data_IF_554564246393
#
_entry.id   IF_554564246393
#
_cell.length_a   1.000
_cell.length_b   1.000
_cell.length_c   1.000
_cell.angle_alpha   90.00
_cell.angle_beta   90.00
_cell.angle_gamma   90.00
#
_symmetry.space_group_name_H-M   'P 1'
#
loop_
_entity.id
_entity.type
_entity.pdbx_description
1 polymer ?
#
# COMPACT_ATOMS: atom_id res chain seq x y z
N UNK A 1 -5.55 -9.01 1.45
CA UNK A 1 -4.85 -7.58 0.87
C UNK A 1 -3.80 -8.36 0.39
N UNK A 2 -2.74 -8.81 0.71
CA UNK A 2 -1.19 -8.73 0.16
C UNK A 2 -1.29 -9.58 -1.24
N UNK A 3 -2.46 -10.51 -1.14
CA UNK A 3 -2.43 -11.13 -2.87
C UNK A 3 -3.05 -10.49 -3.64
N UNK A 4 -4.00 -9.98 -3.14
CA UNK A 4 -3.80 -8.26 -4.58
C UNK A 4 -2.94 -7.49 -4.88
N UNK A 5 -1.80 -7.10 -3.94
CA UNK A 5 -0.89 -6.54 -4.36
C UNK A 5 -0.08 -7.50 -5.25
N UNK A 6 0.26 -8.85 -4.76
CA UNK A 6 1.19 -9.78 -5.22
C UNK A 6 1.18 -9.85 -6.51
N UNK A 7 -0.69 -10.00 -7.14
CA UNK A 7 -1.22 -10.13 -8.15
C UNK A 7 -0.53 -8.60 -9.19
N UNK A 8 -0.86 -8.09 -8.68
CA UNK A 8 -0.94 -6.48 -9.45
C UNK A 8 0.25 -5.66 -9.84
N UNK A 9 0.95 -5.94 -8.69
CA UNK A 9 2.48 -5.43 -8.60
C UNK A 9 3.70 -5.40 -9.86
N UNK A 10 3.43 -6.87 -10.45
CA UNK A 10 4.13 -7.19 -11.69
C UNK A 10 4.08 -6.30 -13.00
N UNK A 11 3.22 -6.11 -13.26
CA UNK A 11 2.80 -5.24 -14.37
C UNK A 11 2.94 -3.72 -14.27
N UNK A 12 3.44 -3.20 -12.98
CA UNK A 12 4.53 -2.14 -12.94
C UNK A 12 5.87 -2.23 -12.53
N UNK A 13 6.90 -3.48 -12.68
CA UNK A 13 7.95 -3.80 -12.51
C UNK A 13 9.01 -2.54 -12.46
N UNK A 14 9.41 -1.79 -12.83
CA UNK A 14 10.68 -0.86 -12.79
C UNK A 14 9.87 0.49 -11.79
N UNK A 15 8.40 0.47 -11.73
CA UNK A 15 7.75 1.76 -11.30
C UNK A 15 7.34 1.46 -10.10
N UNK A 16 7.36 0.20 -9.75
CA UNK A 16 6.32 -0.33 -8.43
C UNK A 16 7.49 -1.10 -7.87
N UNK A 17 7.97 -0.33 -6.19
CA UNK A 17 8.24 -1.51 -5.03
C UNK A 17 7.28 -1.60 -4.59
N UNK A 18 7.03 -2.59 -3.57
CA UNK A 18 6.37 -3.36 -2.43
C UNK A 18 6.60 -3.38 -1.44
N UNK A 19 6.57 -3.70 -0.40
CA UNK A 19 6.73 -4.73 1.03
C UNK A 19 5.81 -4.91 1.89
N UNK A 20 5.37 -6.50 2.35
CA UNK A 20 4.09 -6.87 3.10
C UNK A 20 4.75 -6.55 4.72
N UNK A 21 4.44 -5.75 5.38
CA UNK A 21 4.44 -5.01 6.58
C UNK A 21 3.58 -6.60 7.71
N UNK A 22 4.45 -6.74 8.34
CA UNK A 22 3.95 -7.90 9.37
C UNK A 22 3.80 -7.45 10.92
N UNK A 23 2.38 -7.24 10.97
CA UNK A 23 2.41 -6.98 12.86
C UNK A 23 2.62 -7.32 13.63
N UNK A 24 2.93 -8.48 13.61
CA UNK A 24 2.77 -9.34 14.51
C UNK A 24 4.55 -9.94 14.70
N UNK A 25 5.38 -9.02 13.81
CA UNK A 25 6.63 -9.21 13.94
C UNK A 25 7.25 -8.11 14.46
N UNK A 26 8.34 -7.77 15.48
CA UNK A 26 8.63 -6.48 16.64
C UNK A 26 8.66 -5.46 15.14
N UNK A 27 9.36 -5.76 13.84
CA UNK A 27 10.06 -4.48 12.84
C UNK A 27 8.54 -4.19 12.29
N UNK A 28 7.66 -5.09 11.61
CA UNK A 28 6.35 -4.42 11.67
C UNK A 28 5.30 -4.36 12.12
N UNK A 29 5.77 -4.44 13.39
CA UNK A 29 4.91 -3.40 14.80
C UNK A 29 5.27 -1.99 14.76
N UNK A 30 6.72 -2.13 14.82
CA UNK A 30 7.42 -0.55 15.40
C UNK A 30 6.62 0.32 14.02
N UNK A 31 6.68 -0.39 12.61
CA UNK A 31 6.63 0.68 11.47
C UNK A 31 4.85 0.96 11.22
N UNK A 32 4.42 -0.25 11.84
CA UNK A 32 2.49 0.25 12.02
C UNK A 32 2.28 1.30 12.67
N UNK A 33 3.16 1.28 13.89
CA UNK A 33 2.62 2.23 14.74
C UNK A 33 3.62 3.61 14.59
N UNK A 34 4.46 3.80 14.18
CA UNK A 34 4.92 5.00 13.12
C UNK A 34 3.99 5.63 12.49
N UNK A 35 3.69 4.73 11.11
CA UNK A 35 2.77 4.78 10.61
C UNK A 35 1.28 4.93 10.54
N UNK A 36 0.90 4.67 12.05
CA UNK A 36 -0.57 5.12 12.70
C UNK A 36 -0.51 6.46 13.39
N UNK A 37 0.89 6.53 14.01
CA UNK A 37 0.74 8.19 14.03
C UNK A 37 0.96 9.11 13.33
N UNK A 38 1.76 8.88 12.00
CA UNK A 38 1.41 9.87 10.92
C UNK A 38 0.11 9.95 10.14
N UNK A 39 -0.66 8.99 10.39
CA UNK A 39 -2.14 9.49 9.71
C UNK A 39 -2.77 9.76 11.49
N UNK A 40 -2.48 9.65 12.57
CA UNK A 40 -3.83 10.47 13.51
C UNK A 40 -4.09 9.43 14.30
N UNK A 41 -4.58 8.25 13.73
CA UNK A 41 -5.38 7.50 14.10
C UNK A 41 -4.78 5.96 14.12
N UNK A 42 -4.88 5.39 14.59
CA UNK A 42 -4.81 3.47 14.45
C UNK A 42 -5.40 3.09 13.03
N UNK A 43 -4.60 2.75 12.15
CA UNK A 43 -4.63 2.03 10.69
C UNK A 43 -5.63 1.20 11.12
N UNK A 44 -6.55 0.61 9.97
CA UNK A 44 -6.77 -0.68 10.23
C UNK A 44 -5.77 -1.57 9.72
N UNK A 45 -6.44 -3.02 10.02
CA UNK A 45 -5.51 -4.22 9.41
C UNK A 45 -6.62 -5.16 8.84
N UNK A 46 -6.10 -5.54 7.19
CA UNK A 46 -4.89 -5.34 6.70
C UNK A 46 -5.01 -3.98 5.71
N UNK A 47 -4.29 -2.94 5.38
CA UNK A 47 -4.67 -2.02 4.79
C UNK A 47 -3.56 -1.92 3.74
N UNK A 48 -3.85 -1.07 2.79
CA UNK A 48 -2.45 -0.77 1.59
C UNK A 48 -2.71 0.88 1.94
N UNK A 49 -0.92 1.20 1.54
CA UNK A 49 -0.44 2.38 2.46
C UNK A 49 0.38 2.76 0.46
N UNK A 50 0.30 3.79 0.10
CA UNK A 50 0.96 4.29 -1.36
C UNK A 50 1.52 5.61 -0.86
N UNK A 51 3.36 5.69 -1.22
CA UNK A 51 3.56 6.79 -0.69
C UNK A 51 3.70 7.31 0.75
N UNK A 52 3.59 6.51 1.85
CA UNK A 52 2.99 7.31 3.08
C UNK A 52 1.80 7.39 3.28
N UNK A 53 0.59 7.32 2.12
CA UNK A 53 -0.37 7.79 2.49
C UNK A 53 -1.37 6.27 2.27
N UNK A 54 -2.32 6.80 3.62
CA UNK A 54 -3.67 4.88 3.73
C UNK A 54 -3.90 5.66 2.31
N UNK A 55 -3.63 4.62 1.34
CA UNK A 55 -5.47 4.39 0.52
C UNK A 55 -6.46 3.60 0.71
N UNK A 56 -6.08 2.44 0.93
CA UNK A 56 -7.04 1.32 1.19
C UNK A 56 -7.50 0.78 2.75
N UNK A 57 -8.45 1.00 3.56
CA UNK A 57 -8.69 0.77 4.44
C UNK A 57 -9.48 -0.79 4.60
N UNK A 58 -10.06 -1.02 3.24
CA UNK A 58 -10.77 -2.17 3.01
C UNK A 58 -9.48 -3.24 1.83
N UNK A 59 -10.31 -4.37 1.65
CA UNK A 59 -9.89 -5.32 0.55
C UNK A 59 -9.99 -4.84 -0.69
N UNK A 60 -9.19 -4.00 -1.79
CA UNK A 60 -10.03 -4.02 -2.79
C UNK A 60 -9.82 -4.65 -4.05
N UNK A 61 -10.55 -4.85 -5.24
CA UNK A 61 -10.16 -5.49 -5.99
C UNK A 61 -9.05 -5.34 -7.20
N UNK A 62 -8.71 -6.01 -7.87
CA UNK A 62 -7.50 -6.13 -8.49
C UNK A 62 -7.62 -4.57 -9.32
N UNK A 63 -8.71 -4.63 -10.03
CA UNK A 63 -8.96 -3.63 -11.33
C UNK A 63 -8.39 -2.14 -10.17
N UNK A 64 -9.36 -2.00 -9.10
CA UNK A 64 -9.37 -1.01 -8.55
C UNK A 64 -7.67 -0.70 -7.97
N UNK A 65 -6.88 -1.71 -7.49
CA UNK A 65 -5.36 -1.16 -6.94
C UNK A 65 -5.47 -0.95 -8.22
N UNK A 66 -5.06 -1.48 -9.47
CA UNK A 66 -4.63 -0.89 -10.70
C UNK A 66 -4.68 0.57 -11.22
N UNK A 67 -5.56 0.82 -11.32
CA UNK A 67 -6.77 2.44 -11.46
C UNK A 67 -5.79 3.49 -11.02
N UNK A 68 -5.76 2.61 -9.30
CA UNK A 68 -5.07 3.82 -8.20
C UNK A 68 -3.34 3.81 -8.50
N UNK A 69 -2.92 2.79 -8.59
CA UNK A 69 -1.64 3.05 -9.30
C UNK A 69 -1.30 3.68 -10.30
N UNK A 70 -1.86 3.86 -11.56
CA UNK A 70 -1.81 4.56 -12.48
C UNK A 70 -2.09 5.87 -12.72
N UNK A 71 -3.16 5.96 -11.66
CA UNK A 71 -3.25 7.43 -11.36
C UNK A 71 -2.06 7.93 -10.79
N UNK A 72 -1.76 7.32 -9.60
CA UNK A 72 -0.44 7.87 -8.83
C UNK A 72 0.58 7.87 -9.36
N UNK A 73 0.76 6.91 -11.15
CA UNK A 73 2.41 7.04 -11.37
C UNK A 73 1.62 8.39 -12.26
N UNK A 74 0.82 8.65 -13.08
CA UNK A 74 0.39 9.94 -13.83
C UNK A 74 0.65 11.21 -13.27
N UNK A 75 0.17 11.24 -11.21
CA UNK A 75 0.44 12.57 -10.78
C UNK A 75 2.18 12.95 -10.47
N UNK A 76 3.16 11.78 -10.20
CA UNK A 76 4.32 11.46 -10.48
C UNK A 76 5.02 11.80 -11.95
N UNK A 77 4.13 12.00 -12.89
CA UNK A 77 4.92 12.50 -13.75
C UNK A 77 5.49 11.10 -14.90
N UNK A 78 5.17 9.70 -14.47
CA UNK A 78 5.13 8.76 -15.55
C UNK A 78 4.01 8.38 -16.47
N UNK A 79 4.59 8.47 -17.78
CA UNK A 79 3.56 8.41 -18.73
C UNK A 79 4.11 7.26 -19.58
#
# INVERSE_FOLDING_TARGET
MARVVATVAPEFDDLLSWEKVITKELAGARRYQEFSKLCGKPVPVPSIAINGKLVFETTPGPEELRNRIHQTLSELGFS
#
